data_IF_452550728798
#
_entry.id   IF_452550728798
#
_cell.length_a   1.000
_cell.length_b   1.000
_cell.length_c   1.000
_cell.angle_alpha   90.00
_cell.angle_beta   90.00
_cell.angle_gamma   90.00
#
_symmetry.space_group_name_H-M   'P 1'
#
loop_
_entity.id
_entity.type
_entity.pdbx_description
1 polymer ?
#
# COMPACT_ATOMS: atom_id res chain seq x y z
N UNK A 1 -23.20 8.81 20.57
CA UNK A 1 -21.99 10.02 21.24
C UNK A 1 -22.65 11.10 20.30
N UNK A 2 -22.85 12.42 20.78
CA UNK A 2 -22.75 13.92 20.13
C UNK A 2 -22.00 14.30 20.31
N UNK A 3 -21.34 14.55 18.63
CA UNK A 3 -19.81 15.69 18.92
C UNK A 3 -20.64 16.79 17.61
N UNK A 4 -20.10 17.75 18.06
CA UNK A 4 -20.38 19.05 17.05
C UNK A 4 -19.86 19.24 16.10
N UNK A 5 -18.13 18.63 16.38
CA UNK A 5 -17.60 18.96 15.24
C UNK A 5 -16.83 17.63 14.75
N UNK A 6 -17.01 17.66 13.12
CA UNK A 6 -16.42 16.64 12.56
C UNK A 6 -15.00 16.62 12.32
N UNK A 7 -14.11 15.53 12.31
CA UNK A 7 -13.02 15.25 12.29
C UNK A 7 -12.04 16.40 10.68
N UNK A 8 -12.99 15.95 9.67
CA UNK A 8 -12.68 16.84 8.66
C UNK A 8 -12.29 17.97 8.89
N UNK A 9 -13.15 18.48 9.41
CA UNK A 9 -13.05 20.23 9.59
C UNK A 9 -12.30 20.43 10.58
N UNK A 10 -11.46 19.97 11.50
CA UNK A 10 -10.39 19.84 12.45
C UNK A 10 -9.13 19.80 11.58
N UNK A 11 -9.16 18.51 10.69
CA UNK A 11 -7.96 18.51 9.78
C UNK A 11 -8.01 20.03 8.67
N UNK A 12 -8.85 20.29 8.23
CA UNK A 12 -8.52 21.37 7.23
C UNK A 12 -8.28 22.29 7.79
N UNK A 13 -8.70 22.67 8.91
CA UNK A 13 -8.08 23.87 10.03
C UNK A 13 -6.76 23.77 10.05
N UNK A 14 -6.33 22.27 10.57
CA UNK A 14 -4.79 22.44 10.41
C UNK A 14 -4.23 22.34 9.27
N UNK A 15 -4.45 22.05 8.23
CA UNK A 15 -4.16 21.90 6.59
C UNK A 15 -3.87 23.31 6.26
N UNK A 16 -4.81 24.13 6.50
CA UNK A 16 -4.81 25.42 5.81
C UNK A 16 -3.59 26.52 7.16
N UNK A 17 -3.57 25.77 8.46
CA UNK A 17 -2.40 26.50 9.27
C UNK A 17 -1.42 25.69 8.35
N UNK A 18 -0.99 25.00 8.15
CA UNK A 18 0.05 24.63 7.59
C UNK A 18 0.40 25.15 6.18
N UNK A 19 -0.21 24.97 5.33
CA UNK A 19 0.20 25.62 4.02
C UNK A 19 0.47 27.35 4.35
N UNK A 20 -0.08 28.45 5.30
CA UNK A 20 0.01 29.32 5.53
C UNK A 20 1.76 29.40 6.36
N UNK A 21 1.84 28.98 7.49
CA UNK A 21 2.63 28.49 8.38
C UNK A 21 3.41 27.75 9.15
N UNK A 22 4.36 27.27 8.59
CA UNK A 22 4.80 25.43 9.01
C UNK A 22 5.33 26.23 9.82
N UNK A 23 5.88 27.18 10.56
CA UNK A 23 7.01 28.11 11.67
C UNK A 23 5.25 27.95 13.01
N UNK A 24 4.19 27.90 12.78
CA UNK A 24 3.06 28.06 13.57
C UNK A 24 2.58 26.53 14.15
N UNK A 25 2.61 25.98 12.61
CA UNK A 25 2.03 24.30 13.14
C UNK A 25 2.91 23.83 13.95
N UNK A 26 3.94 23.57 14.41
CA UNK A 26 4.52 22.11 15.07
C UNK A 26 4.08 22.66 16.65
N UNK A 27 4.39 24.18 17.24
CA UNK A 27 3.62 24.85 18.54
C UNK A 27 2.34 24.49 18.29
N UNK A 28 1.25 24.63 17.56
CA UNK A 28 0.14 24.62 17.78
C UNK A 28 -0.46 23.18 18.06
N UNK A 29 -0.02 22.27 17.79
CA UNK A 29 -0.27 20.32 17.17
C UNK A 29 0.47 20.20 18.80
N UNK A 30 1.90 20.60 18.85
CA UNK A 30 2.40 20.37 20.53
C UNK A 30 1.46 20.65 21.72
N UNK A 31 0.18 21.96 21.44
CA UNK A 31 -0.65 22.20 22.49
C UNK A 31 -1.93 21.45 22.60
N UNK A 32 -2.14 21.54 21.16
CA UNK A 32 -3.63 20.41 21.17
C UNK A 32 -2.92 18.82 21.08
N UNK A 33 -2.10 18.34 20.91
CA UNK A 33 -1.68 17.07 21.32
C UNK A 33 -1.99 16.21 23.17
N UNK A 34 -1.87 15.28 23.18
CA UNK A 34 -1.53 14.36 23.98
C UNK A 34 -0.31 13.92 24.69
N UNK A 35 0.29 14.19 25.29
CA UNK A 35 -0.57 14.80 26.91
C UNK A 35 -0.18 16.19 26.86
N UNK A 36 -1.58 16.93 26.99
CA UNK A 36 -1.99 18.09 26.84
C UNK A 36 -1.27 19.00 28.71
N UNK A 37 -0.31 19.94 28.39
CA UNK A 37 -0.21 20.51 29.42
C UNK A 37 -0.76 22.12 30.20
N UNK A 38 -1.86 21.93 30.13
CA UNK A 38 -2.98 22.76 30.20
C UNK A 38 -4.64 22.33 30.08
N UNK A 39 -5.27 23.53 30.51
CA UNK A 39 -6.48 23.44 30.40
C UNK A 39 -6.99 23.90 28.86
N UNK A 40 -8.02 23.80 28.53
CA UNK A 40 -8.60 23.92 26.69
C UNK A 40 -8.31 25.59 26.66
N UNK A 41 -9.04 26.40 27.98
CA UNK A 41 -9.09 27.92 27.50
C UNK A 41 -7.47 28.62 28.01
N UNK A 42 -6.41 27.72 28.29
CA UNK A 42 -5.25 28.53 28.25
C UNK A 42 -4.80 28.09 26.58
N UNK A 43 -4.98 27.10 25.87
CA UNK A 43 -4.74 27.30 24.65
C UNK A 43 -5.72 28.51 23.82
N UNK A 44 -6.78 28.62 23.96
CA UNK A 44 -7.35 29.88 23.27
C UNK A 44 -6.58 31.34 23.77
N UNK A 45 -6.42 31.54 24.75
CA UNK A 45 -5.65 32.61 25.42
C UNK A 45 -4.09 32.87 24.69
N UNK A 46 -3.52 31.48 24.54
CA UNK A 46 -1.87 31.59 24.24
C UNK A 46 -2.01 31.40 22.30
N UNK A 47 -2.73 31.11 21.30
CA UNK A 47 -2.99 31.17 20.44
C UNK A 47 -3.88 32.03 19.46
N UNK A 48 -5.10 32.50 20.21
CA UNK A 48 -5.66 33.44 19.33
C UNK A 48 -5.36 34.79 18.88
N UNK A 49 -4.24 35.09 20.05
CA UNK A 49 -4.06 36.68 19.18
C UNK A 49 -2.57 36.23 18.01
N UNK A 50 -1.94 35.17 17.79
CA UNK A 50 -1.13 35.31 16.78
C UNK A 50 -1.88 34.26 15.42
N UNK A 51 -2.97 33.49 15.95
CA UNK A 51 -3.80 32.94 14.38
C UNK A 51 -4.49 34.18 14.03
N UNK A 52 -5.05 34.99 14.94
CA UNK A 52 -5.66 36.96 14.42
C UNK A 52 -5.16 37.64 13.55
N UNK A 53 -3.50 37.44 14.25
CA UNK A 53 -2.54 38.52 13.22
C UNK A 53 -1.64 37.87 12.52
N UNK A 54 -1.74 36.43 12.22
CA UNK A 54 -0.82 35.89 11.56
C UNK A 54 -1.66 35.22 9.64
N UNK A 55 -2.63 34.53 10.89
CA UNK A 55 -3.97 33.78 9.65
C UNK A 55 -5.26 34.37 9.87
N UNK A 56 -5.81 35.97 9.80
CA UNK A 56 -6.76 36.27 10.14
C UNK A 56 -8.11 35.33 9.46
N UNK A 57 -8.26 35.31 8.54
CA UNK A 57 -9.51 34.25 7.91
C UNK A 57 -9.52 32.62 8.81
N UNK A 58 -9.01 32.52 9.40
CA UNK A 58 -8.95 31.12 10.29
C UNK A 58 -9.15 31.79 11.77
N UNK A 59 -9.36 32.99 12.01
CA UNK A 59 -9.36 33.54 13.80
C UNK A 59 -10.67 33.28 14.01
N UNK A 60 -11.93 32.57 13.40
CA UNK A 60 -13.20 32.47 13.45
C UNK A 60 -13.51 30.84 14.07
N UNK A 61 -12.78 30.26 13.34
CA UNK A 61 -12.61 29.15 13.12
C UNK A 61 -12.04 28.72 13.95
N UNK A 62 -10.82 28.66 14.33
CA UNK A 62 -10.04 28.54 15.73
C UNK A 62 -10.99 28.89 17.04
N UNK A 63 -11.61 29.68 17.09
CA UNK A 63 -12.09 30.11 18.12
C UNK A 63 -13.60 29.02 18.08
N UNK A 64 -14.11 28.73 17.44
CA UNK A 64 -15.51 27.71 17.55
C UNK A 64 -14.79 26.22 17.58
N UNK A 65 -13.71 25.74 17.30
CA UNK A 65 -12.88 24.64 17.66
C UNK A 65 -12.76 24.34 19.14
N UNK A 66 -11.79 25.95 19.41
CA UNK A 66 -11.97 25.43 20.72
C UNK A 66 -12.93 25.65 21.83
N UNK A 67 -13.96 26.76 21.36
CA UNK A 67 -15.01 26.51 22.27
C UNK A 67 -15.68 25.32 22.39
N UNK A 68 -15.94 24.64 21.17
CA UNK A 68 -16.69 23.80 20.97
C UNK A 68 -15.72 22.25 22.29
N UNK A 69 -14.60 21.95 22.17
CA UNK A 69 -13.41 21.60 22.96
C UNK A 69 -14.05 21.90 24.29
N UNK A 70 -13.80 22.85 24.92
CA UNK A 70 -13.97 23.61 26.43
C UNK A 70 -15.42 23.12 26.53
N UNK A 71 -16.47 23.21 25.89
CA UNK A 71 -18.20 23.06 26.74
C UNK A 71 -18.19 21.48 26.21
N UNK A 72 -17.59 20.37 25.25
CA UNK A 72 -17.99 19.24 25.47
C UNK A 72 -16.67 18.40 25.51
N UNK A 73 -16.47 17.09 26.61
CA UNK A 73 -15.24 16.30 26.44
C UNK A 73 -14.98 15.21 25.49
N UNK A 74 -16.30 15.63 24.52
CA UNK A 74 -15.90 14.30 23.30
C UNK A 74 -15.66 14.94 22.23
N UNK A 75 -15.64 16.94 21.98
CA UNK A 75 -14.86 17.29 20.96
C UNK A 75 -13.67 17.22 21.16
N UNK A 76 -13.66 17.92 22.65
CA UNK A 76 -12.08 17.99 23.22
C UNK A 76 -11.39 16.60 22.77
N UNK A 77 -11.83 15.68 23.03
CA UNK A 77 -11.12 13.99 22.90
C UNK A 77 -11.08 14.03 21.12
N UNK A 78 -12.03 14.75 20.46
CA UNK A 78 -12.02 14.36 18.80
C UNK A 78 -10.28 15.46 18.24
N UNK A 79 -10.43 16.69 18.89
CA UNK A 79 -9.60 17.42 18.64
C UNK A 79 -8.28 17.07 18.73
N UNK A 80 -7.89 16.44 20.07
CA UNK A 80 -6.80 15.73 20.13
C UNK A 80 -6.23 14.59 19.40
N UNK A 81 -7.40 14.03 18.94
CA UNK A 81 -6.81 12.59 18.15
C UNK A 81 -6.65 13.26 16.82
N UNK A 82 -7.54 14.29 16.24
CA UNK A 82 -7.10 15.00 14.95
C UNK A 82 -5.79 15.23 14.76
N UNK A 83 -5.22 16.16 16.06
CA UNK A 83 -3.88 16.72 16.41
C UNK A 83 -2.99 15.49 16.39
N UNK A 84 -3.30 14.39 16.85
CA UNK A 84 -2.05 13.47 17.02
C UNK A 84 -2.08 12.46 15.93
N UNK A 85 -2.79 12.32 14.94
CA UNK A 85 -2.82 11.73 13.54
C UNK A 85 -2.65 12.63 12.68
N UNK A 86 -2.81 13.89 12.81
CA UNK A 86 -2.43 15.08 12.09
C UNK A 86 -1.27 14.67 10.96
N UNK A 87 0.06 14.31 11.56
CA UNK A 87 1.22 13.95 10.45
C UNK A 87 0.94 13.16 9.51
N UNK A 88 0.10 11.83 9.79
CA UNK A 88 -0.04 10.73 9.07
C UNK A 88 -1.07 11.12 8.10
N UNK A 89 -2.04 11.97 8.39
CA UNK A 89 -3.17 12.45 7.62
C UNK A 89 -2.48 13.59 6.40
N UNK A 90 -2.04 14.39 7.14
CA UNK A 90 -1.04 14.87 6.28
C UNK A 90 -0.55 14.09 5.01
N UNK A 91 0.69 13.17 5.20
CA UNK A 91 1.15 12.80 4.74
C UNK A 91 1.02 11.35 3.56
N UNK A 92 -0.49 10.99 4.03
CA UNK A 92 -1.16 10.52 2.49
C UNK A 92 -2.15 11.48 2.13
N UNK A 93 -2.87 12.43 2.58
CA UNK A 93 -2.59 13.47 1.33
C UNK A 93 -2.31 14.10 0.52
N UNK A 94 -1.10 14.24 0.74
CA UNK A 94 0.20 14.47 -0.31
C UNK A 94 -0.28 13.36 -1.44
N UNK A 95 -0.45 12.17 -1.84
CA UNK A 95 -0.64 11.02 -2.40
C UNK A 95 -1.93 10.96 -3.01
N UNK A 96 -3.04 11.62 -2.01
CA UNK A 96 -4.47 11.58 -2.71
C UNK A 96 -5.07 12.37 -3.92
N UNK A 97 -5.92 12.13 -4.73
CA UNK A 97 -6.07 13.54 -5.95
C UNK A 97 -6.80 14.02 -5.51
N UNK A 98 -8.26 13.60 -5.00
CA UNK A 98 -9.25 14.64 -4.47
C UNK A 98 -9.58 14.34 -2.95
N UNK A 99 -9.99 15.91 -2.19
CA UNK A 99 -10.53 16.15 -1.16
C UNK A 99 -11.47 14.90 -0.92
N UNK A 100 -11.90 14.29 -1.59
CA UNK A 100 -13.29 13.23 -1.14
C UNK A 100 -12.51 12.09 -1.03
N UNK A 101 -11.23 11.71 -1.39
CA UNK A 101 -10.24 10.51 -1.17
C UNK A 101 -9.81 11.05 0.30
N UNK A 102 -9.51 11.76 0.50
CA UNK A 102 -8.72 12.01 1.88
C UNK A 102 -10.07 12.02 3.06
N UNK A 103 -11.45 12.77 2.79
CA UNK A 103 -12.30 12.44 3.65
C UNK A 103 -12.66 11.21 4.28
N UNK A 104 -12.62 10.26 2.71
CA UNK A 104 -12.63 9.00 3.52
C UNK A 104 -11.74 8.36 4.22
N UNK A 105 -10.26 8.81 3.65
CA UNK A 105 -9.35 8.09 4.61
C UNK A 105 -9.56 8.49 5.85
N UNK A 106 -9.59 9.73 6.35
CA UNK A 106 -9.88 10.26 7.97
C UNK A 106 -11.17 9.63 8.27
N UNK A 107 -12.49 9.00 7.82
CA UNK A 107 -13.78 8.32 8.04
C UNK A 107 -13.02 7.14 8.55
N UNK A 108 -12.12 6.56 7.80
CA UNK A 108 -11.84 5.16 8.15
C UNK A 108 -10.94 5.30 8.97
N UNK A 109 -10.27 5.41 9.49
CA UNK A 109 -9.43 5.92 10.91
C UNK A 109 -10.36 5.91 12.01
N UNK A 110 -11.69 6.32 11.58
CA UNK A 110 -12.85 6.15 12.75
C UNK A 110 -12.53 7.23 13.91
N UNK A 111 -11.87 8.11 13.65
CA UNK A 111 -11.68 9.67 14.73
C UNK A 111 -12.54 9.94 15.45
N UNK A 112 -13.75 10.08 15.39
CA UNK A 112 -15.19 10.20 16.26
C UNK A 112 -14.78 9.19 17.37
N UNK A 113 -14.69 8.35 17.54
CA UNK A 113 -14.81 7.02 18.48
C UNK A 113 -13.45 6.63 19.34
N UNK A 114 -13.94 5.62 20.49
CA UNK A 114 -12.07 4.70 20.73
C UNK A 114 -12.32 3.74 20.24
N UNK A 115 -12.22 3.41 18.44
CA UNK A 115 -11.75 2.84 17.94
C UNK A 115 -10.42 2.15 18.35
N UNK A 116 -10.54 0.25 18.50
CA UNK A 116 -9.23 -0.22 18.64
C UNK A 116 -8.78 0.23 16.84
N UNK A 117 -7.20 -0.07 17.00
CA UNK A 117 -6.61 -0.35 15.41
C UNK A 117 -7.14 -1.44 15.15
N UNK A 118 -7.25 -2.90 15.47
CA UNK A 118 -7.72 -4.11 14.64
C UNK A 118 -9.18 -3.57 14.05
N UNK A 119 -10.14 -3.00 14.77
CA UNK A 119 -11.15 -2.26 13.96
C UNK A 119 -11.03 -1.54 13.05
N UNK A 120 -10.17 -0.77 12.93
CA UNK A 120 -10.01 0.43 11.61
C UNK A 120 -9.70 -0.65 10.81
N UNK A 121 -8.46 -1.32 10.61
CA UNK A 121 -8.28 -2.26 9.62
C UNK A 121 -8.88 -2.63 8.52
N UNK A 122 -9.62 -3.15 8.58
CA UNK A 122 -10.94 -4.08 7.67
C UNK A 122 -10.93 -2.78 6.63
N UNK A 123 -11.37 -1.27 7.27
CA UNK A 123 -12.38 -0.06 6.32
C UNK A 123 -11.23 0.70 5.50
N UNK A 124 -10.03 0.57 6.30
CA UNK A 124 -8.82 1.02 5.85
C UNK A 124 -8.21 0.18 4.91
N UNK A 125 -8.03 -1.22 4.93
CA UNK A 125 -8.00 -2.06 3.77
C UNK A 125 -8.76 -2.12 2.70
N UNK A 126 -10.11 -2.01 2.68
CA UNK A 126 -11.39 -1.27 1.86
C UNK A 126 -10.64 -0.17 1.06
N UNK A 127 -10.08 0.43 1.70
CA UNK A 127 -10.24 1.98 1.08
C UNK A 127 -9.00 2.17 0.25
N UNK A 128 -8.00 1.20 1.19
CA UNK A 128 -6.74 0.99 0.00
C UNK A 128 -7.03 -0.03 -1.07
N UNK A 129 -7.67 -0.83 -1.11
CA UNK A 129 -8.26 -1.65 -2.56
C UNK A 129 -9.12 -1.12 -3.41
N UNK A 130 -9.24 0.19 -3.38
CA UNK A 130 -10.01 1.49 -3.81
C UNK A 130 -8.80 2.37 -4.76
N UNK A 131 -7.63 2.40 -4.47
CA UNK A 131 -6.71 3.15 -4.98
C UNK A 131 -6.07 2.27 -5.91
N UNK A 132 -5.19 2.97 -7.00
CA UNK A 132 -4.50 2.09 -7.99
C UNK A 132 -3.04 1.75 -7.17
N UNK A 133 -2.28 0.89 -8.00
CA UNK A 133 -1.39 0.02 -7.61
C UNK A 133 -0.18 1.21 -6.61
N UNK A 134 -0.18 2.29 -7.73
CA UNK A 134 1.19 2.92 -7.45
C UNK A 134 1.30 3.97 -6.35
N UNK A 135 -0.45 4.45 -6.22
CA UNK A 135 -0.67 5.49 -4.16
C UNK A 135 -1.04 4.43 -3.71
N UNK A 136 -1.32 3.39 -3.41
CA UNK A 136 -1.45 2.08 -2.98
C UNK A 136 -0.42 1.81 -1.86
N UNK A 137 0.72 1.42 -2.98
CA UNK A 137 2.34 0.95 -1.61
C UNK A 137 2.61 2.30 -1.39
N UNK A 138 2.15 3.43 -1.70
CA UNK A 138 2.98 4.73 -1.50
C UNK A 138 2.64 4.85 -0.03
N UNK A 139 0.97 4.81 -0.30
CA UNK A 139 0.62 4.54 1.37
C UNK A 139 0.43 4.10 2.22
N UNK A 140 0.16 2.46 1.61
CA UNK A 140 0.64 1.76 2.84
C UNK A 140 2.31 1.55 3.26
N UNK A 141 3.15 2.05 3.00
CA UNK A 141 4.70 2.38 3.37
C UNK A 141 4.56 3.67 4.41
N UNK A 142 3.56 4.53 4.62
CA UNK A 142 3.40 5.47 5.37
C UNK A 142 2.82 4.90 6.45
N UNK A 143 1.88 4.12 6.09
CA UNK A 143 1.10 3.52 7.42
C UNK A 143 1.44 2.40 7.94
N UNK A 144 3.05 1.90 7.30
CA UNK A 144 3.68 0.82 8.48
C UNK A 144 4.58 1.32 9.00
N UNK A 145 5.42 2.67 8.89
CA UNK A 145 5.92 3.49 9.04
C UNK A 145 5.50 4.35 10.51
N UNK A 146 3.71 4.67 10.63
CA UNK A 146 3.46 5.45 11.38
C UNK A 146 3.26 4.62 13.04
N UNK A 147 3.47 5.63 13.70
CA UNK A 147 3.74 5.05 15.09
C UNK A 147 2.25 4.19 15.68
N UNK A 148 1.37 4.79 15.08
CA UNK A 148 -0.29 4.68 15.79
C UNK A 148 -0.06 2.85 15.54
N UNK A 149 0.15 2.91 14.11
CA UNK A 149 0.43 1.00 13.74
C UNK A 149 -0.84 0.29 13.30
N UNK A 150 -1.06 1.30 12.71
CA UNK A 150 -2.54 0.44 11.70
C UNK A 150 -1.80 -0.16 10.77
N UNK A 151 -0.96 -0.47 10.09
CA UNK A 151 -0.06 -1.73 8.89
C UNK A 151 0.59 -1.92 9.86
N UNK A 152 0.87 -3.06 9.89
CA UNK A 152 2.30 -4.00 10.03
C UNK A 152 2.92 -4.75 8.59
N UNK A 153 4.39 -4.82 8.24
CA UNK A 153 4.97 -5.32 7.23
C UNK A 153 3.84 -6.10 6.69
N UNK A 154 3.80 -6.96 7.68
CA UNK A 154 3.20 -8.00 7.65
C UNK A 154 1.41 -7.91 6.79
N UNK A 155 0.93 -7.06 7.12
CA UNK A 155 -0.51 -6.36 6.43
C UNK A 155 -0.23 -5.80 5.41
N UNK A 156 0.75 -5.61 4.89
CA UNK A 156 1.53 -5.44 3.36
C UNK A 156 2.31 -5.68 2.36
N UNK A 157 2.84 -7.17 2.92
CA UNK A 157 3.36 -8.26 2.01
C UNK A 157 1.80 -8.50 1.34
N UNK A 158 2.35 -8.67 0.31
CA UNK A 158 1.20 -8.74 -0.83
C UNK A 158 0.81 -10.27 -0.32
N UNK A 159 -0.79 -10.31 0.04
CA UNK A 159 -1.36 -11.76 0.46
C UNK A 159 -0.94 -12.75 -0.71
N UNK A 160 -0.29 -13.50 -0.14
CA UNK A 160 -0.06 -14.62 -0.80
C UNK A 160 0.12 -14.58 -2.66
N UNK A 161 0.70 -13.63 -3.02
CA UNK A 161 1.12 -13.67 -4.41
C UNK A 161 -0.72 -13.42 -5.86
N UNK A 162 -1.40 -12.54 -5.20
CA UNK A 162 -2.71 -12.37 -5.74
C UNK A 162 -2.74 -12.12 -7.28
N UNK A 163 -2.70 -14.33 -8.09
CA UNK A 163 -3.39 -13.96 -9.13
C UNK A 163 -4.47 -13.42 -10.11
N UNK A 164 -4.51 -12.46 -10.82
CA UNK A 164 -5.48 -11.92 -11.34
C UNK A 164 -6.19 -12.62 -12.72
N UNK A 165 -6.62 -13.53 -11.99
CA UNK A 165 -7.60 -14.24 -13.06
C UNK A 165 -8.54 -13.93 -14.41
N UNK A 166 -9.17 -12.98 -13.58
CA UNK A 166 -10.29 -12.18 -14.65
C UNK A 166 -8.82 -11.62 -16.01
N UNK A 167 -7.99 -11.01 -15.64
CA UNK A 167 -6.98 -10.86 -16.50
C UNK A 167 -6.22 -12.10 -17.04
N UNK A 168 -5.92 -12.82 -16.43
CA UNK A 168 -5.18 -13.81 -16.53
C UNK A 168 -5.98 -14.95 -17.93
N UNK A 169 -7.51 -14.74 -17.82
CA UNK A 169 -8.34 -15.53 -18.67
C UNK A 169 -8.82 -14.46 -20.01
N UNK A 170 -8.50 -12.95 -19.76
CA UNK A 170 -8.78 -12.25 -20.73
C UNK A 170 -7.66 -12.22 -21.74
N UNK A 171 -6.66 -12.39 -21.19
CA UNK A 171 -5.44 -12.63 -22.27
C UNK A 171 -5.22 -14.00 -23.17
N UNK A 172 -5.28 -15.00 -21.95
CA UNK A 172 -5.53 -16.34 -22.78
C UNK A 172 -6.22 -16.50 -23.84
N UNK A 173 -7.79 -15.99 -23.26
CA UNK A 173 -8.63 -16.04 -24.43
C UNK A 173 -9.57 -17.29 -25.19
N UNK A 174 -9.19 -18.24 -24.51
CA UNK A 174 -8.83 -19.95 -25.35
C UNK A 174 -9.43 -20.23 -23.27
N UNK A 175 -10.92 -21.20 -23.36
CA UNK A 175 -10.99 -21.60 -22.27
C UNK A 175 -10.10 -23.22 -21.68
N UNK A 176 -9.89 -23.97 -23.22
CA UNK A 176 -9.22 -24.86 -22.93
C UNK A 176 -7.56 -24.72 -21.96
N UNK A 177 -6.96 -23.67 -22.64
CA UNK A 177 -5.75 -23.65 -22.03
C UNK A 177 -5.98 -22.72 -21.00
N UNK A 178 -6.76 -22.06 -21.00
CA UNK A 178 -7.18 -21.07 -19.80
C UNK A 178 -7.44 -22.56 -18.62
N UNK A 179 -8.15 -23.48 -18.34
CA UNK A 179 -8.50 -24.55 -17.73
C UNK A 179 -7.01 -25.17 -17.74
N UNK A 180 -6.08 -25.47 -18.28
CA UNK A 180 -4.70 -26.13 -18.37
C UNK A 180 -3.68 -25.29 -17.76
N UNK A 181 -3.58 -24.41 -17.64
CA UNK A 181 -2.99 -23.13 -16.37
C UNK A 181 -3.10 -23.26 -15.60
N UNK A 182 -4.50 -23.18 -15.15
CA UNK A 182 -5.51 -23.20 -14.04
C UNK A 182 -4.66 -24.60 -13.15
N UNK A 183 -4.98 -25.98 -13.92
CA UNK A 183 -4.88 -27.12 -13.76
C UNK A 183 -3.62 -27.17 -13.14
N UNK A 184 -2.30 -26.77 -14.04
CA UNK A 184 -0.53 -26.66 -13.82
C UNK A 184 -0.66 -25.86 -12.40
N UNK A 185 -1.20 -24.67 -11.93
CA UNK A 185 -1.01 -23.53 -11.48
C UNK A 185 -1.60 -24.58 -9.49
N UNK A 186 -2.86 -25.17 -9.64
CA UNK A 186 -3.39 -26.48 -8.88
C UNK A 186 -2.20 -27.20 -8.34
N UNK A 187 -2.18 -28.02 -9.17
CA UNK A 187 -1.21 -29.52 -9.03
C UNK A 187 0.23 -29.38 -8.36
N UNK A 188 0.53 -28.18 -8.69
CA UNK A 188 2.21 -27.57 -8.28
C UNK A 188 1.77 -27.11 -6.91
N UNK A 189 0.69 -26.60 -6.80
CA UNK A 189 0.30 -25.76 -5.31
C UNK A 189 -0.01 -27.26 -4.61
N UNK A 190 -0.70 -27.86 -4.76
CA UNK A 190 -0.97 -29.48 -4.25
C UNK A 190 0.09 -29.89 -4.13
N UNK A 191 1.03 -30.20 -4.80
CA UNK A 191 2.12 -31.53 -4.60
C UNK A 191 3.55 -29.94 -3.50
N UNK A 192 3.01 -28.70 -3.22
CA UNK A 192 3.90 -27.64 -2.50
C UNK A 192 5.20 -27.38 -3.19
N UNK A 193 5.29 -27.57 -4.80
CA UNK A 193 6.14 -26.99 -5.84
C UNK A 193 6.32 -24.91 -5.20
N UNK A 194 7.79 -24.79 -5.39
CA UNK A 194 7.76 -23.64 -5.95
C UNK A 194 6.97 -23.20 -7.21
N UNK A 195 6.61 -21.63 -6.63
CA UNK A 195 5.98 -21.29 -7.78
C UNK A 195 6.32 -20.76 -8.99
N UNK A 196 7.95 -20.74 -8.92
CA UNK A 196 8.68 -20.66 -10.35
C UNK A 196 8.40 -21.99 -11.20
N UNK A 197 7.92 -23.27 -10.47
CA UNK A 197 7.83 -24.41 -11.35
C UNK A 197 6.57 -24.40 -12.42
N UNK A 198 5.58 -23.52 -11.47
CA UNK A 198 4.39 -23.45 -12.37
C UNK A 198 4.44 -22.43 -13.33
N UNK A 199 5.14 -21.66 -13.59
CA UNK A 199 5.89 -20.65 -14.29
C UNK A 199 6.65 -21.12 -15.75
N UNK A 200 7.33 -22.16 -15.12
CA UNK A 200 8.11 -22.83 -16.17
C UNK A 200 7.24 -23.48 -17.04
N UNK A 201 6.39 -23.92 -15.96
CA UNK A 201 5.40 -24.90 -16.83
C UNK A 201 4.56 -24.48 -18.18
N UNK A 202 3.98 -23.24 -17.36
CA UNK A 202 2.84 -21.99 -18.09
C UNK A 202 3.93 -21.79 -19.11
N UNK A 203 5.34 -21.26 -18.89
CA UNK A 203 6.06 -20.88 -20.29
C UNK A 203 5.60 -22.13 -21.30
N UNK A 204 5.79 -23.48 -21.14
CA UNK A 204 5.87 -24.62 -21.99
C UNK A 204 5.08 -24.54 -23.08
N UNK A 205 4.03 -24.35 -22.25
CA UNK A 205 2.58 -24.61 -22.36
C UNK A 205 1.85 -23.47 -23.34
N UNK A 206 2.29 -22.33 -23.39
CA UNK A 206 2.07 -20.87 -24.03
C UNK A 206 3.29 -20.15 -25.35
N UNK A 207 4.13 -21.03 -24.91
CA UNK A 207 5.42 -20.30 -26.00
C UNK A 207 5.13 -20.24 -27.32
N UNK A 208 4.71 -21.30 -28.02
CA UNK A 208 4.30 -21.53 -28.77
C UNK A 208 3.10 -20.48 -29.98
N UNK A 209 2.42 -20.35 -28.78
CA UNK A 209 1.13 -19.66 -29.47
C UNK A 209 1.65 -18.08 -28.76
N UNK A 210 2.55 -17.38 -28.75
CA UNK A 210 3.03 -16.33 -28.63
C UNK A 210 2.17 -15.07 -27.20
N UNK A 211 1.82 -16.24 -26.26
CA UNK A 211 0.80 -15.23 -25.11
C UNK A 211 1.82 -14.77 -23.92
N UNK A 212 3.36 -15.52 -23.94
CA UNK A 212 4.12 -15.02 -22.77
C UNK A 212 4.54 -13.71 -22.63
N UNK A 213 4.65 -13.02 -23.33
CA UNK A 213 5.02 -11.28 -23.15
C UNK A 213 3.95 -10.90 -22.53
N UNK A 214 2.99 -11.20 -22.70
CA UNK A 214 1.12 -10.88 -21.70
C UNK A 214 0.91 -11.35 -21.10
N UNK A 215 1.48 -12.78 -20.58
CA UNK A 215 1.16 -13.59 -19.40
C UNK A 215 2.75 -13.43 -18.30
N UNK A 216 3.33 -13.47 -18.75
CA UNK A 216 4.45 -12.97 -17.91
C UNK A 216 4.17 -12.15 -16.78
N UNK A 217 3.94 -10.74 -17.00
CA UNK A 217 4.13 -9.46 -16.30
C UNK A 217 2.34 -10.43 -15.44
N UNK A 218 1.67 -10.96 -15.42
CA UNK A 218 0.09 -11.25 -14.49
C UNK A 218 0.87 -12.73 -13.71
N UNK A 219 1.69 -13.33 -14.13
CA UNK A 219 2.59 -14.21 -13.66
C UNK A 219 3.42 -14.11 -12.36
N UNK A 220 4.04 -12.84 -12.50
CA UNK A 220 5.05 -12.32 -11.84
C UNK A 220 4.51 -11.65 -10.51
N UNK A 221 3.09 -11.45 -10.84
CA UNK A 221 2.59 -10.78 -9.24
C UNK A 221 2.49 -11.58 -8.42
N UNK A 222 2.54 -13.05 -8.64
CA UNK A 222 2.45 -14.11 -7.56
C UNK A 222 3.93 -14.33 -6.75
N UNK A 223 5.40 -13.14 -7.45
CA UNK A 223 6.29 -13.73 -6.69
C UNK A 223 6.71 -12.76 -5.80
N UNK A 224 6.61 -12.72 -4.83
CA UNK A 224 6.80 -11.75 -3.56
C UNK A 224 8.12 -11.21 -2.91
N UNK A 225 9.27 -12.39 -3.57
CA UNK A 225 10.24 -11.85 -3.07
C UNK A 225 11.11 -11.10 -4.15
N UNK A 226 11.44 -9.14 -4.09
CA UNK A 226 12.22 -8.92 -4.67
C UNK A 226 13.84 -9.05 -4.71
N UNK A 227 13.86 -9.76 -3.60
CA UNK A 227 15.49 -9.63 -3.55
C UNK A 227 15.53 -11.45 -3.66
N UNK A 228 15.47 -12.11 -3.99
CA UNK A 228 16.10 -13.43 -4.62
C UNK A 228 16.92 -13.07 -5.67
N UNK A 229 16.68 -12.14 -6.86
CA UNK A 229 17.46 -11.34 -8.24
C UNK A 229 16.83 -10.01 -8.51
N UNK A 230 18.08 -9.36 -8.13
CA UNK A 230 18.06 -7.95 -8.55
C UNK A 230 17.80 -7.81 -10.40
N UNK A 231 17.81 -8.45 -11.19
CA UNK A 231 17.50 -8.66 -12.15
C UNK A 231 17.63 -9.75 -13.19
N UNK A 232 16.78 -9.74 -14.45
CA UNK A 232 16.64 -10.83 -15.24
C UNK A 232 18.10 -11.62 -15.25
N UNK A 233 18.88 -10.85 -15.80
CA UNK A 233 20.31 -11.60 -15.57
C UNK A 233 20.78 -12.46 -15.06
N UNK A 234 20.97 -11.45 -13.25
CA UNK A 234 21.14 -12.29 -12.20
C UNK A 234 20.52 -13.22 -11.95
N UNK A 235 19.11 -13.56 -12.35
CA UNK A 235 17.76 -14.44 -12.25
C UNK A 235 18.81 -15.62 -12.92
N UNK A 236 19.03 -15.94 -14.58
CA UNK A 236 19.62 -16.77 -15.42
C UNK A 236 20.64 -16.77 -14.79
N UNK A 237 21.90 -15.88 -14.40
CA UNK A 237 23.38 -16.57 -13.89
C UNK A 237 23.60 -17.03 -12.57
N UNK A 238 22.37 -16.83 -11.29
CA UNK A 238 22.22 -17.65 -10.17
C UNK A 238 21.69 -19.23 -10.36
N UNK A 239 20.54 -19.13 -11.03
CA UNK A 239 19.63 -20.26 -11.05
C UNK A 239 19.96 -21.58 -12.60
N UNK A 240 20.75 -20.60 -13.06
CA UNK A 240 21.49 -21.31 -14.78
C UNK A 240 22.91 -21.73 -15.15
N UNK A 241 23.42 -20.83 -14.30
CA UNK A 241 25.24 -20.73 -14.37
C UNK A 241 25.73 -20.84 -12.89
N UNK A 242 25.39 -20.57 -12.21
CA UNK A 242 25.86 -20.78 -10.69
C UNK A 242 25.82 -21.99 -9.70
N UNK A 243 24.72 -22.66 -9.67
CA UNK A 243 24.16 -23.86 -9.02
C UNK A 243 23.84 -24.99 -9.54
N UNK A 244 23.48 -25.50 -10.59
CA UNK A 244 23.37 -26.51 -11.49
C UNK A 244 23.02 -26.92 -12.56
N UNK A 245 23.01 -25.59 -13.67
CA UNK A 245 22.44 -25.68 -14.83
C UNK A 245 23.74 -25.51 -15.67
N UNK A 246 24.98 -25.95 -15.29
CA UNK A 246 26.28 -26.56 -16.28
C UNK A 246 25.60 -28.04 -16.27
N UNK A 247 24.91 -28.69 -16.00
CA UNK A 247 24.43 -30.08 -15.90
C UNK A 247 23.21 -30.29 -17.26
N UNK A 248 22.79 -28.73 -17.77
CA UNK A 248 21.98 -29.13 -18.44
C UNK A 248 22.05 -28.64 -19.83
N UNK A 249 23.34 -27.20 -19.34
CA UNK A 249 23.67 -27.21 -20.80
C UNK A 249 24.75 -27.90 -21.65
N UNK A 250 25.27 -28.86 -20.82
CA UNK A 250 26.35 -29.85 -20.69
C UNK A 250 25.32 -30.80 -21.09
N UNK A 251 24.26 -31.23 -20.73
CA UNK A 251 23.20 -32.42 -21.78
C UNK A 251 22.53 -31.43 -23.01
N UNK A 252 22.39 -30.70 -22.78
CA UNK A 252 21.46 -29.84 -24.48
C UNK A 252 23.37 -30.16 -25.08
N UNK A 253 23.93 -29.95 -24.75
CA UNK A 253 25.72 -29.51 -26.11
C UNK A 253 25.77 -30.99 -26.67
N UNK A 254 25.76 -32.25 -25.30
CA UNK A 254 25.77 -33.66 -25.78
C UNK A 254 24.83 -34.56 -26.88
N UNK A 255 23.45 -33.70 -26.48
CA UNK A 255 22.58 -34.00 -27.41
C UNK A 255 22.45 -33.36 -28.81
N UNK A 256 23.01 -31.76 -28.45
CA UNK A 256 23.08 -31.57 -29.88
C UNK A 256 24.17 -31.78 -30.58
N UNK A 257 25.38 -32.27 -30.21
CA UNK A 257 26.48 -32.83 -30.57
C UNK A 257 26.61 -34.53 -30.92
N UNK A 258 25.56 -35.06 -30.70
CA UNK A 258 24.93 -36.31 -30.80
C UNK A 258 24.18 -35.96 -31.87
N UNK A 259 23.25 -35.13 -32.06
CA UNK A 259 21.97 -35.01 -33.54
C UNK A 259 23.11 -34.50 -34.50
N UNK A 260 23.81 -33.96 -34.69
CA UNK A 260 25.36 -33.31 -35.16
C UNK A 260 25.80 -34.85 -35.70
N UNK A 261 26.71 -35.42 -35.09
CA UNK A 261 27.26 -36.98 -35.05
C UNK A 261 26.15 -37.44 -36.16
N UNK A 262 25.12 -37.76 -35.67
CA UNK A 262 23.69 -38.48 -36.38
C UNK A 262 22.92 -38.18 -37.95
N UNK A 263 23.54 -36.86 -37.95
CA UNK A 263 23.08 -35.94 -38.86
C UNK A 263 24.42 -36.59 -40.41
N UNK A 264 25.33 -36.50 -39.69
CA UNK A 264 27.08 -36.46 -40.48
C UNK A 264 26.91 -37.94 -40.96
N UNK A 265 26.00 -39.09 -40.17
CA UNK A 265 26.20 -40.74 -40.24
C UNK A 265 25.31 -41.15 -41.34
N UNK A 266 24.81 -39.90 -41.45
CA UNK A 266 23.36 -40.15 -42.44
C UNK A 266 23.63 -39.65 -44.29
N UNK A 267 24.99 -39.17 -44.41
CA UNK A 267 25.42 -39.20 -45.37
C UNK A 267 26.50 -40.31 -45.98
#
# INVERSE_FOLDING_TARGET
MSHSLEAIDIYRFLSFVHQQSQDLLDPLLLSLRTPRFGPVSAITARWYPTISSTIPELATDFQRLISAAERNPEDDAMLRRVADHYPLIYRVSCFLETDDQVELFIRCLSLDRMTSVEEVKPSLFQFLNLLDSDTRQCIERILVEDPHGYLSAQDCTPSDGFLDLDRLSEVIGDSALFEQVMATIQSNAARGLPWIESVQQIYELVRDRGLWEQLAPILQQVITDPNEYNSYEEYVQKNFLDDGGQQYLDQEIDRTQVEFMLQNLKM
#
